data_IF_457725557810
#
_entry.id   IF_457725557810
#
_cell.length_a   1.000
_cell.length_b   1.000
_cell.length_c   1.000
_cell.angle_alpha   90.00
_cell.angle_beta   90.00
_cell.angle_gamma   90.00
#
_symmetry.space_group_name_H-M   'P 1'
#
loop_
_entity.id
_entity.type
_entity.pdbx_description
1 polymer ?
#
# COMPACT_ATOMS: atom_id res chain seq x y z
N UNK A 1 -9.69 -10.80 10.88
CA UNK A 1 -8.70 -11.29 10.35
C UNK A 1 -9.06 -11.58 8.67
N UNK A 2 -8.59 -11.92 8.10
CA UNK A 2 -8.84 -12.20 6.06
C UNK A 2 -9.22 -13.92 6.13
N UNK A 3 -10.14 -14.34 5.78
CA UNK A 3 -10.00 -16.14 5.64
C UNK A 3 -11.03 -15.92 4.17
N UNK A 4 -10.35 -17.17 3.50
CA UNK A 4 -10.98 -18.09 2.14
C UNK A 4 -11.18 -19.11 2.00
N UNK A 5 -11.93 -19.44 1.98
CA UNK A 5 -13.41 -20.66 1.66
C UNK A 5 -13.75 -21.03 0.41
N UNK A 6 -13.93 -22.11 0.15
CA UNK A 6 -15.13 -22.56 -0.89
C UNK A 6 -16.18 -23.32 -0.65
N UNK A 7 -17.41 -22.54 -1.29
CA UNK A 7 -18.75 -23.81 -0.97
C UNK A 7 -19.10 -24.83 -1.75
N UNK A 8 -18.48 -25.66 -1.61
CA UNK A 8 -18.90 -26.96 -2.02
C UNK A 8 -19.73 -27.17 -2.96
N UNK A 9 -21.33 -26.68 -2.41
CA UNK A 9 -22.29 -27.02 -3.70
C UNK A 9 -22.45 -26.14 -4.31
N UNK A 10 -21.70 -24.81 -4.79
CA UNK A 10 -21.33 -24.11 -5.78
C UNK A 10 -20.17 -23.80 -6.67
N UNK A 11 -19.42 -25.20 -6.11
CA UNK A 11 -18.00 -25.78 -6.92
C UNK A 11 -18.39 -26.70 -7.71
N UNK A 12 -18.06 -26.53 -9.09
CA UNK A 12 -18.27 -27.82 -10.17
C UNK A 12 -17.04 -28.28 -10.60
N UNK A 13 -15.92 -27.58 -10.02
CA UNK A 13 -15.09 -28.37 -10.71
C UNK A 13 -14.16 -27.85 -11.70
N UNK A 14 -14.87 -26.62 -12.23
CA UNK A 14 -13.70 -26.36 -13.46
C UNK A 14 -12.51 -25.63 -13.41
N UNK A 15 -11.85 -25.84 -12.16
CA UNK A 15 -11.12 -25.59 -12.52
C UNK A 15 -9.96 -24.26 -12.94
N UNK A 16 -11.06 -23.29 -13.28
CA UNK A 16 -10.58 -22.10 -13.42
C UNK A 16 -9.64 -20.98 -12.26
N UNK A 17 -10.42 -21.64 -11.48
CA UNK A 17 -9.56 -20.75 -10.04
C UNK A 17 -7.79 -21.47 -10.15
N UNK A 18 -7.72 -22.37 -10.68
CA UNK A 18 -6.07 -22.33 -10.60
C UNK A 18 -5.13 -21.86 -11.07
N UNK A 19 -5.43 -20.93 -12.47
CA UNK A 19 -4.49 -20.73 -13.50
C UNK A 19 -3.92 -19.48 -12.62
N UNK A 20 -5.50 -18.63 -12.06
CA UNK A 20 -5.59 -17.15 -11.53
C UNK A 20 -4.28 -17.09 -10.28
N UNK A 21 -4.42 -18.24 -9.53
CA UNK A 21 -3.59 -18.23 -8.38
C UNK A 21 -2.14 -17.62 -8.30
N UNK A 22 -1.61 -16.67 -8.37
CA UNK A 22 -0.13 -16.16 -8.30
C UNK A 22 0.79 -17.31 -7.24
N UNK A 23 -0.45 -17.89 -6.51
CA UNK A 23 1.00 -18.61 -5.71
C UNK A 23 0.57 -20.41 -5.35
N UNK A 24 0.06 -20.72 -7.18
CA UNK A 24 -0.32 -22.30 -7.30
C UNK A 24 -0.69 -23.11 -5.92
N UNK A 25 -1.79 -22.31 -5.02
CA UNK A 25 -1.78 -22.72 -3.99
C UNK A 25 -3.34 -23.25 -4.06
N UNK A 26 -3.77 -23.43 -5.36
CA UNK A 26 -5.27 -24.36 -5.40
C UNK A 26 -5.42 -25.50 -5.86
N UNK A 27 -5.73 -26.47 -6.04
CA UNK A 27 -5.81 -27.74 -6.60
C UNK A 27 -7.41 -28.34 -6.92
N UNK A 28 -7.27 -29.52 -7.68
CA UNK A 28 -8.50 -29.70 -7.63
C UNK A 28 -8.88 -31.43 -7.10
N UNK A 29 -9.27 -31.46 -6.13
CA UNK A 29 -9.37 -32.89 -5.12
C UNK A 29 -10.70 -32.99 -4.98
N UNK A 30 -11.23 -34.35 -5.86
CA UNK A 30 -12.60 -35.31 -5.69
C UNK A 30 -13.94 -33.91 -6.33
N UNK A 31 -12.93 -33.55 -7.32
CA UNK A 31 -13.81 -32.47 -8.41
C UNK A 31 -14.45 -31.03 -8.00
N UNK A 32 -13.35 -30.79 -6.67
CA UNK A 32 -13.87 -29.48 -5.87
C UNK A 32 -12.44 -28.78 -5.49
N UNK A 33 -12.42 -27.54 -5.53
CA UNK A 33 -11.58 -26.81 -5.46
C UNK A 33 -10.69 -26.88 -3.81
N UNK A 34 -9.86 -27.10 -3.82
CA UNK A 34 -8.55 -26.85 -2.45
C UNK A 34 -7.88 -25.81 -2.38
N UNK A 35 -8.41 -25.36 -1.13
CA UNK A 35 -6.56 -23.73 -0.75
C UNK A 35 -6.00 -24.30 -0.02
N UNK A 36 -4.64 -25.04 -0.26
CA UNK A 36 -3.71 -25.17 0.16
C UNK A 36 -3.23 -24.36 1.56
N UNK A 37 -1.96 -24.19 2.28
CA UNK A 37 -1.46 -23.47 3.20
C UNK A 37 -0.60 -22.81 2.58
N UNK A 38 -0.31 -21.42 3.28
CA UNK A 38 0.28 -20.46 2.50
C UNK A 38 -0.85 -19.72 1.95
N UNK A 39 -1.67 -19.18 1.47
CA UNK A 39 -2.55 -18.68 1.05
C UNK A 39 -2.54 -17.03 1.57
N UNK A 40 -2.34 -16.44 0.78
CA UNK A 40 -2.56 -14.71 1.50
C UNK A 40 -3.55 -13.96 1.20
N UNK A 41 -4.98 -14.53 1.09
CA UNK A 41 -6.04 -14.05 0.55
C UNK A 41 -6.15 -12.36 -0.59
N UNK A 42 -5.17 -13.23 -1.05
CA UNK A 42 -5.01 -12.08 -2.50
C UNK A 42 -6.92 -11.56 -3.03
N UNK A 43 -7.30 -12.41 -3.22
CA UNK A 43 -8.68 -12.50 -3.70
C UNK A 43 -8.69 -12.99 -4.99
N UNK A 44 -7.84 -13.31 -5.89
CA UNK A 44 -7.47 -13.17 -7.26
C UNK A 44 -8.52 -14.72 -7.59
N UNK A 45 -8.76 -15.68 -7.10
CA UNK A 45 -9.40 -16.84 -7.40
C UNK A 45 -11.12 -16.89 -7.20
N UNK A 46 -11.90 -15.52 -6.45
CA UNK A 46 -12.83 -15.13 -6.29
C UNK A 46 -13.35 -14.67 -7.28
N UNK A 47 -13.27 -13.42 -8.24
CA UNK A 47 -13.12 -13.05 -9.41
C UNK A 47 -13.45 -13.87 -10.71
N UNK A 48 -12.41 -14.83 -10.54
CA UNK A 48 -12.21 -15.83 -11.51
C UNK A 48 -13.43 -17.11 -11.39
N UNK A 49 -13.92 -17.33 -10.22
CA UNK A 49 -15.02 -18.26 -10.02
C UNK A 49 -16.61 -17.50 -10.68
N UNK A 50 -16.82 -18.37 -11.50
CA UNK A 50 -18.31 -17.81 -12.02
C UNK A 50 -19.48 -18.41 -11.62
N UNK A 51 -19.25 -19.16 -10.56
CA UNK A 51 -20.49 -19.56 -9.81
C UNK A 51 -20.51 -19.50 -8.19
N UNK A 52 -19.20 -18.58 -8.17
CA UNK A 52 -19.35 -17.47 -7.13
C UNK A 52 -19.30 -18.41 -5.92
N UNK A 53 -18.23 -19.79 -6.05
CA UNK A 53 -18.01 -20.62 -5.03
C UNK A 53 -16.85 -20.37 -4.05
N UNK A 54 -16.24 -19.83 -4.49
CA UNK A 54 -14.93 -18.63 -3.39
C UNK A 54 -15.42 -17.67 -2.31
N UNK A 55 -15.29 -17.31 -1.60
CA UNK A 55 -15.43 -15.85 -0.63
C UNK A 55 -14.42 -15.70 0.21
N UNK A 56 -13.91 -14.46 -0.16
CA UNK A 56 -13.16 -13.76 0.68
C UNK A 56 -13.75 -12.85 1.87
N UNK A 57 -13.71 -13.61 3.14
CA UNK A 57 -14.46 -12.85 4.11
C UNK A 57 -13.17 -11.74 4.73
N UNK A 58 -13.81 -10.57 4.30
CA UNK A 58 -12.27 -9.56 5.00
C UNK A 58 -13.07 -8.45 6.25
N UNK A 59 -12.71 -8.73 7.44
CA UNK A 59 -12.67 -7.62 8.28
C UNK A 59 -11.96 -6.40 7.96
N UNK A 60 -13.05 -5.72 7.06
CA UNK A 60 -12.68 -3.98 6.55
C UNK A 60 -13.07 -3.34 7.43
N UNK A 61 -11.80 -3.05 8.48
CA UNK A 61 -12.00 -2.29 9.60
C UNK A 61 -12.31 -0.45 8.73
N UNK A 62 -13.40 0.18 8.67
CA UNK A 62 -13.21 1.21 8.48
C UNK A 62 -12.88 2.09 9.06
N UNK A 63 -11.03 2.06 8.83
CA UNK A 63 -11.04 3.91 9.00
C UNK A 63 -11.28 4.70 8.55
N UNK A 64 -11.92 5.99 9.56
CA UNK A 64 -12.11 7.30 9.39
C UNK A 64 -10.86 7.85 8.86
N UNK A 65 -11.19 8.15 7.16
CA UNK A 65 -9.58 9.14 6.86
C UNK A 65 -9.74 10.40 6.99
N UNK A 66 -10.96 11.19 7.85
CA UNK A 66 -11.13 12.37 7.99
C UNK A 66 -10.38 12.88 9.09
N UNK A 67 -9.65 11.81 9.59
CA UNK A 67 -8.58 12.24 11.00
C UNK A 67 -7.30 12.24 10.18
N UNK A 68 -6.81 12.08 8.85
CA UNK A 68 -5.67 12.48 8.12
C UNK A 68 -5.96 13.59 7.85
N UNK A 69 -4.50 14.43 7.96
CA UNK A 69 -4.40 15.47 7.17
C UNK A 69 -3.04 15.83 6.87
N UNK A 70 -2.81 16.82 6.31
CA UNK A 70 -1.06 17.26 5.48
C UNK A 70 -0.80 16.75 4.40
N UNK A 71 -0.43 17.82 3.99
CA UNK A 71 0.88 17.65 2.74
C UNK A 71 2.30 16.93 3.13
N UNK A 72 2.70 15.80 2.30
CA UNK A 72 3.56 15.60 2.61
C UNK A 72 4.89 14.90 1.45
N UNK A 73 6.18 15.41 1.61
CA UNK A 73 7.42 15.40 0.61
C UNK A 73 8.26 14.73 1.13
N UNK A 74 8.27 13.44 0.60
CA UNK A 74 9.50 12.33 0.66
C UNK A 74 10.86 13.50 -0.19
N UNK A 75 11.99 13.68 0.99
CA UNK A 75 13.32 14.17 0.45
C UNK A 75 14.25 13.32 0.01
N UNK A 76 14.57 13.09 -1.33
CA UNK A 76 15.16 12.44 -2.02
C UNK A 76 17.06 12.78 -1.74
N UNK A 77 17.59 11.94 -1.38
CA UNK A 77 18.99 11.63 -0.65
C UNK A 77 19.48 10.81 -1.60
N UNK A 78 20.86 11.38 -1.95
CA UNK A 78 21.59 10.44 -2.71
C UNK A 78 23.03 10.68 -2.18
N UNK A 79 23.84 9.71 -1.45
CA UNK A 79 24.82 10.16 -0.86
C UNK A 79 25.22 11.14 0.09
N UNK A 80 23.95 11.29 0.91
CA UNK A 80 23.77 12.27 1.55
C UNK A 80 23.37 13.27 1.33
N UNK A 81 23.80 13.72 0.09
CA UNK A 81 22.95 15.31 -0.61
C UNK A 81 21.55 15.10 -1.05
N UNK A 82 20.88 16.46 -0.93
CA UNK A 82 19.51 16.72 -1.15
C UNK A 82 19.48 16.80 -2.57
N UNK A 83 18.90 16.18 -3.44
CA UNK A 83 18.58 16.03 -5.02
C UNK A 83 17.22 17.31 -5.13
N UNK A 84 17.88 18.13 -6.61
CA UNK A 84 17.21 19.18 -6.85
C UNK A 84 15.61 19.16 -6.58
N UNK A 85 15.28 17.86 -7.45
CA UNK A 85 13.87 18.00 -7.20
C UNK A 85 13.08 17.69 -6.22
N UNK A 86 13.60 17.55 -4.80
CA UNK A 86 12.96 17.85 -3.62
C UNK A 86 12.94 19.40 -3.55
N UNK A 87 13.82 20.19 -4.07
CA UNK A 87 13.58 21.94 -3.82
C UNK A 87 12.12 22.15 -4.91
N UNK A 88 12.24 21.69 -6.09
CA UNK A 88 11.12 21.55 -6.61
C UNK A 88 9.63 21.13 -6.06
N UNK A 89 9.84 19.99 -5.50
CA UNK A 89 8.35 19.20 -4.65
C UNK A 89 8.42 20.53 -3.66
N UNK A 90 9.20 21.04 -3.00
CA UNK A 90 8.72 22.11 -1.54
C UNK A 90 7.99 22.96 -1.91
N UNK A 91 8.49 23.41 -3.55
CA UNK A 91 7.58 24.74 -3.87
C UNK A 91 6.01 24.23 -4.29
N UNK A 92 6.21 22.98 -4.76
CA UNK A 92 4.71 22.65 -5.65
C UNK A 92 3.81 22.55 -4.08
N UNK A 93 4.44 21.89 -3.40
CA UNK A 93 4.27 20.98 -1.82
C UNK A 93 3.52 22.05 -0.86
N UNK A 94 4.22 23.53 -1.08
CA UNK A 94 3.88 24.82 -0.36
C UNK A 94 2.82 25.00 -0.54
N UNK A 95 2.46 25.72 -2.12
CA UNK A 95 1.34 25.61 -2.37
C UNK A 95 0.07 24.84 -2.41
N UNK A 96 0.53 23.44 -2.07
CA UNK A 96 -0.69 22.69 -2.23
C UNK A 96 -1.26 22.51 -0.57
N UNK A 97 -0.07 22.61 -0.11
CA UNK A 97 -0.82 23.06 1.83
C UNK A 97 -1.59 24.25 2.08
N UNK A 98 -0.86 25.77 1.11
CA UNK A 98 -1.61 26.45 1.41
C UNK A 98 -3.37 26.41 0.71
N UNK A 99 -3.36 25.58 -0.49
CA UNK A 99 -4.52 25.73 -0.84
C UNK A 99 -5.48 24.77 0.05
N UNK A 100 -4.93 23.86 0.48
CA UNK A 100 -5.59 23.21 1.49
C UNK A 100 -5.81 23.18 2.82
N UNK A 101 -5.13 24.27 3.38
CA UNK A 101 -5.11 24.89 4.68
C UNK A 101 -4.37 23.87 5.57
N UNK A 102 -3.43 22.99 5.14
CA UNK A 102 -2.39 22.16 5.98
C UNK A 102 -0.82 22.47 6.25
N UNK A 103 -0.45 21.60 6.82
CA UNK A 103 0.82 21.27 6.98
C UNK A 103 1.80 21.12 5.98
N UNK A 104 2.69 21.42 6.09
CA UNK A 104 3.67 21.20 4.98
C UNK A 104 4.84 20.31 5.80
N UNK A 105 4.64 19.19 5.63
CA UNK A 105 5.91 18.41 6.32
C UNK A 105 6.82 17.38 5.07
N UNK A 106 7.94 17.72 5.36
CA UNK A 106 9.16 16.86 4.98
C UNK A 106 9.48 15.57 5.88
N UNK A 107 9.82 14.57 4.74
CA UNK A 107 10.37 13.20 5.21
C UNK A 107 11.52 13.27 4.58
N UNK A 108 12.59 12.68 5.54
CA UNK A 108 14.09 12.24 5.30
C UNK A 108 14.74 11.29 5.79
N UNK A 109 15.15 10.26 4.85
CA UNK A 109 15.60 8.75 5.00
C UNK A 109 17.20 8.81 5.03
N UNK A 110 17.70 8.31 6.28
CA UNK A 110 19.13 8.08 5.94
C UNK A 110 20.36 8.04 7.19
N UNK A 111 21.52 7.43 7.03
CA UNK A 111 22.60 7.64 7.70
C UNK A 111 23.45 9.20 8.09
N UNK A 112 23.71 9.48 9.37
CA UNK A 112 24.03 10.80 9.64
C UNK A 112 23.68 12.01 7.83
N UNK A 113 22.53 12.73 8.41
CA UNK A 113 22.09 13.56 7.48
C UNK A 113 21.81 14.75 8.12
N UNK A 114 22.78 15.00 9.05
CA UNK A 114 22.45 16.43 9.74
C UNK A 114 22.76 17.90 8.86
N UNK A 115 23.83 17.22 8.18
CA UNK A 115 23.84 18.99 6.99
C UNK A 115 23.03 18.65 6.02
N UNK A 116 22.49 17.36 5.58
CA UNK A 116 20.87 17.68 5.05
C UNK A 116 20.03 18.31 5.52
N UNK A 117 19.73 18.37 6.64
CA UNK A 117 18.28 18.78 7.22
C UNK A 117 18.77 20.48 7.28
N UNK A 118 19.89 20.62 7.81
CA UNK A 118 20.25 22.31 7.33
C UNK A 118 19.75 23.04 6.44
N UNK A 119 20.09 22.07 5.27
CA UNK A 119 19.56 22.36 3.49
C UNK A 119 18.11 22.76 3.57
N UNK A 120 17.60 21.70 3.68
CA UNK A 120 15.93 21.78 3.99
C UNK A 120 15.39 22.50 5.12
N UNK A 121 15.88 22.65 5.71
CA UNK A 121 15.52 24.13 6.86
C UNK A 121 15.35 25.59 6.37
N UNK A 122 16.22 26.03 5.10
CA UNK A 122 16.25 26.63 4.09
C UNK A 122 14.76 27.54 3.68
N UNK A 123 13.91 26.18 3.56
CA UNK A 123 12.48 26.05 2.55
C UNK A 123 11.35 26.00 3.60
N UNK A 124 10.32 26.32 3.34
CA UNK A 124 9.17 26.74 3.62
C UNK A 124 8.36 25.63 4.26
N UNK A 125 8.98 24.71 5.36
CA UNK A 125 8.57 23.24 5.58
C UNK A 125 8.01 23.68 7.17
N UNK A 126 6.93 23.29 7.36
CA UNK A 126 6.09 23.01 8.71
C UNK A 126 7.13 22.46 9.32
N UNK A 127 7.05 20.74 9.09
CA UNK A 127 7.88 19.77 9.71
C UNK A 127 8.53 18.88 9.21
N UNK A 128 9.93 18.84 9.86
CA UNK A 128 11.16 17.70 8.86
C UNK A 128 11.15 16.59 10.02
N UNK A 129 10.84 15.40 9.77
CA UNK A 129 11.03 14.41 9.99
C UNK A 129 12.58 13.63 9.78
N UNK A 130 13.23 13.60 10.39
CA UNK A 130 14.64 12.55 10.27
C UNK A 130 14.67 11.27 10.88
N UNK A 131 14.41 10.72 9.92
CA UNK A 131 15.19 8.98 10.60
C UNK A 131 16.53 8.66 9.93
N UNK A 132 17.37 8.50 11.12
CA UNK A 132 18.80 8.30 11.35
C UNK A 132 19.17 7.12 11.74
#
# INVERSE_FOLDING_TARGET
>A
MAEIRIIDEKCTGCGKCIPVCPFSLIKLEEDKAQIMPGCTFCGACVDACPFGAIILEEEVKKVDLSEFRGVWIFAEQREKKIMPVTVELLGAGRKLADDLGEELSVVLLGDKMHESVEVLRKYPVDRLYLID
#
